data_IF_906066734688
#
_entry.id   IF_906066734688
#
_cell.length_a   1.000
_cell.length_b   1.000
_cell.length_c   1.000
_cell.angle_alpha   90.00
_cell.angle_beta   90.00
_cell.angle_gamma   90.00
#
_symmetry.space_group_name_H-M   'P 1'
#
loop_
_entity.id
_entity.type
_entity.pdbx_description
1 polymer ?
#
# COMPACT_ATOMS: atom_id res chain seq x y z
N UNK A 1 -18.99 -27.15 87.26
CA UNK A 1 -18.88 -25.58 86.89
C UNK A 1 -18.56 -25.88 85.54
N UNK A 2 -18.66 -25.58 84.49
CA UNK A 2 -17.54 -26.00 83.15
C UNK A 2 -17.76 -24.64 82.18
N UNK A 3 -16.33 -23.57 82.20
CA UNK A 3 -16.45 -22.46 80.81
C UNK A 3 -15.98 -22.75 79.99
N UNK A 4 -16.92 -22.42 78.90
CA UNK A 4 -16.99 -23.16 77.79
C UNK A 4 -16.20 -21.92 76.94
N UNK A 5 -14.24 -22.50 76.72
CA UNK A 5 -14.06 -20.60 75.73
C UNK A 5 -14.41 -20.84 74.27
N UNK A 6 -14.98 -20.17 73.83
CA UNK A 6 -15.24 -19.80 72.31
C UNK A 6 -13.97 -19.34 71.82
N UNK A 7 -13.66 -20.34 70.50
CA UNK A 7 -12.07 -20.01 69.94
C UNK A 7 -12.90 -18.88 68.77
N UNK A 8 -11.79 -17.67 68.43
CA UNK A 8 -12.21 -17.02 67.19
C UNK A 8 -11.51 -17.59 66.19
N UNK A 9 -12.85 -17.31 64.77
CA UNK A 9 -12.39 -18.16 63.35
C UNK A 9 -11.61 -17.28 63.08
N UNK A 10 -10.63 -18.18 62.26
CA UNK A 10 -9.46 -17.53 61.26
C UNK A 10 -9.97 -17.23 60.25
N UNK A 11 -10.33 -16.08 60.09
CA UNK A 11 -10.22 -15.42 58.65
C UNK A 11 -9.24 -16.51 57.12
N UNK A 12 -9.72 -16.39 56.59
CA UNK A 12 -8.99 -16.91 55.01
C UNK A 12 -8.52 -15.96 54.78
N UNK A 13 -6.71 -16.03 54.80
CA UNK A 13 -5.78 -15.18 54.18
C UNK A 13 -5.61 -15.16 52.64
N UNK A 14 -6.30 -14.31 51.81
CA UNK A 14 -6.26 -14.17 50.80
C UNK A 14 -4.75 -14.47 50.11
N UNK A 15 -4.72 -15.02 49.31
CA UNK A 15 -3.37 -14.67 48.16
C UNK A 15 -2.97 -13.65 47.93
N UNK A 16 -1.74 -13.56 48.06
CA UNK A 16 -1.11 -11.95 47.55
C UNK A 16 -1.79 -12.29 45.57
N UNK A 17 -1.94 -11.13 45.45
CA UNK A 17 -2.64 -10.62 44.18
C UNK A 17 -0.98 -11.18 43.43
N UNK A 18 -1.10 -11.90 42.56
CA UNK A 18 0.15 -12.05 41.58
C UNK A 18 0.36 -10.49 40.41
N UNK A 19 1.29 -10.07 40.69
CA UNK A 19 1.78 -8.67 39.43
C UNK A 19 1.20 -9.16 38.32
N UNK A 20 0.61 -8.47 37.89
CA UNK A 20 0.40 -8.64 36.01
C UNK A 20 1.93 -8.56 35.36
N UNK A 21 1.60 -10.01 34.52
CA UNK A 21 3.04 -10.03 34.09
C UNK A 21 3.83 -8.64 33.08
N UNK A 22 4.49 -8.28 32.84
CA UNK A 22 4.66 -7.49 31.76
C UNK A 22 4.45 -7.69 30.36
N UNK A 23 3.30 -7.75 29.88
CA UNK A 23 3.48 -8.28 28.26
C UNK A 23 2.16 -7.98 28.00
N UNK A 24 0.82 -8.05 28.86
CA UNK A 24 -0.62 -7.45 28.34
C UNK A 24 -1.13 -6.59 28.51
N UNK A 25 -0.29 -5.38 28.07
CA UNK A 25 -0.47 -4.39 28.29
C UNK A 25 -1.77 -4.16 26.82
N UNK A 26 -3.14 -4.59 27.30
CA UNK A 26 -4.10 -3.70 25.88
C UNK A 26 -3.89 -2.43 25.58
N UNK A 27 -3.93 -2.38 24.16
CA UNK A 27 -3.58 -1.01 23.76
C UNK A 27 -4.43 0.33 24.00
N UNK A 28 -4.02 0.91 24.74
CA UNK A 28 -4.69 2.03 25.46
C UNK A 28 -5.36 2.96 24.06
N UNK A 29 -6.07 4.01 24.56
CA UNK A 29 -7.14 5.12 23.72
C UNK A 29 -5.69 6.07 23.21
N UNK A 30 -4.46 6.14 23.82
CA UNK A 30 -3.38 7.06 24.27
C UNK A 30 -2.75 6.09 22.22
N UNK A 31 -2.39 4.66 22.94
CA UNK A 31 -1.91 4.26 21.36
C UNK A 31 -2.31 4.09 20.16
N UNK A 32 -3.49 4.42 20.09
CA UNK A 32 -4.72 4.50 19.20
C UNK A 32 -4.53 6.11 18.61
N UNK A 33 -4.44 7.03 19.52
CA UNK A 33 -4.23 8.30 18.99
C UNK A 33 -3.19 8.77 18.12
N UNK A 34 -1.91 8.18 18.81
CA UNK A 34 -0.55 7.77 18.80
C UNK A 34 -0.53 7.45 17.06
N UNK A 35 -0.77 5.84 16.90
CA UNK A 35 -1.28 5.45 15.72
C UNK A 35 -1.54 5.43 15.02
N UNK A 36 -2.50 6.82 14.51
CA UNK A 36 -3.22 7.61 14.09
C UNK A 36 -2.44 8.96 13.33
N UNK A 37 -1.50 9.32 14.36
CA UNK A 37 -0.36 10.42 13.71
C UNK A 37 0.55 10.13 13.36
N UNK A 38 1.23 8.77 13.95
CA UNK A 38 2.21 8.16 13.11
C UNK A 38 1.66 7.52 11.48
N UNK A 39 0.33 7.03 11.44
CA UNK A 39 -0.37 6.87 10.32
C UNK A 39 -0.01 8.26 9.26
N UNK A 40 -0.29 9.05 9.85
CA UNK A 40 -0.63 10.92 9.23
C UNK A 40 0.87 11.03 8.34
N UNK A 41 1.90 11.03 9.27
CA UNK A 41 3.11 11.19 8.61
C UNK A 41 3.63 10.48 7.78
N UNK A 42 3.25 9.03 7.82
CA UNK A 42 3.40 7.83 7.13
C UNK A 42 3.30 8.60 5.29
N UNK A 43 1.66 8.96 5.29
CA UNK A 43 0.72 9.19 4.21
C UNK A 43 1.49 10.55 3.89
N UNK A 44 1.91 10.92 4.51
CA UNK A 44 3.07 12.40 4.19
C UNK A 44 4.22 12.25 3.33
N UNK A 45 4.74 11.04 3.93
CA UNK A 45 6.05 10.92 3.56
C UNK A 45 6.31 10.34 2.12
N UNK A 46 5.09 9.36 1.57
CA UNK A 46 4.45 8.49 0.45
C UNK A 46 3.80 9.86 -0.34
N UNK A 47 3.25 10.51 -0.06
CA UNK A 47 2.83 12.22 -1.36
C UNK A 47 4.08 12.68 -1.17
N UNK A 48 4.78 12.99 -0.59
CA UNK A 48 5.72 14.07 -0.22
C UNK A 48 7.09 13.55 -1.39
N UNK A 49 6.73 12.15 -1.83
CA UNK A 49 7.89 10.87 -2.60
C UNK A 49 9.21 10.97 -1.63
N UNK A 50 9.53 10.96 -0.78
CA UNK A 50 10.46 10.98 0.29
C UNK A 50 11.15 9.08 0.42
N UNK A 51 10.55 8.69 -0.40
CA UNK A 51 10.90 7.21 -1.13
C UNK A 51 11.76 6.83 -1.99
N UNK A 52 11.54 8.35 -2.84
CA UNK A 52 12.38 8.43 -4.01
C UNK A 52 13.69 8.66 -3.88
N UNK A 53 14.65 7.47 -4.58
CA UNK A 53 16.02 7.31 -4.77
C UNK A 53 16.58 8.75 -5.17
N UNK A 54 17.86 9.23 -5.06
CA UNK A 54 18.53 10.31 -5.28
C UNK A 54 18.54 10.68 -6.92
N UNK A 55 18.65 9.41 -7.75
CA UNK A 55 18.79 9.57 -8.75
C UNK A 55 17.79 9.56 -9.26
N UNK A 56 15.97 9.53 -8.94
CA UNK A 56 15.06 9.84 -9.67
C UNK A 56 14.31 11.46 -9.00
N UNK A 57 15.07 11.71 -7.51
CA UNK A 57 14.57 12.68 -7.16
C UNK A 57 14.37 13.97 -7.43
N UNK A 58 15.14 14.58 -8.39
CA UNK A 58 15.41 15.73 -9.41
C UNK A 58 14.95 15.77 -10.85
N UNK A 59 14.34 14.55 -10.98
CA UNK A 59 13.71 14.66 -12.19
C UNK A 59 12.20 15.10 -12.66
N UNK A 60 11.85 15.68 -13.30
CA UNK A 60 10.54 16.29 -14.26
C UNK A 60 9.21 15.23 -13.58
N UNK A 61 8.28 15.90 -13.13
CA UNK A 61 7.00 15.00 -12.67
C UNK A 61 6.41 15.04 -14.04
N UNK A 62 6.04 13.79 -14.78
CA UNK A 62 5.67 13.64 -16.08
C UNK A 62 3.80 13.12 -16.26
N UNK A 63 3.02 13.14 -16.81
CA UNK A 63 1.76 12.66 -16.68
C UNK A 63 1.51 10.95 -16.92
N UNK A 64 0.74 10.35 -15.76
CA UNK A 64 0.66 9.02 -15.99
C UNK A 64 0.22 8.81 -17.42
N UNK A 65 -0.78 9.74 -18.35
CA UNK A 65 -0.37 9.37 -19.83
C UNK A 65 0.62 8.60 -20.55
N UNK A 66 2.25 9.09 -19.79
CA UNK A 66 3.23 8.12 -20.82
C UNK A 66 3.77 6.50 -20.30
N UNK A 67 2.81 6.17 -19.59
CA UNK A 67 2.63 4.72 -19.23
C UNK A 67 1.65 4.32 -21.00
N UNK A 68 0.97 4.99 -21.50
CA UNK A 68 0.44 4.55 -22.63
C UNK A 68 1.13 4.71 -23.92
N UNK A 69 2.30 5.60 -23.80
CA UNK A 69 2.55 6.04 -25.30
C UNK A 69 3.90 4.44 -25.86
N UNK A 70 3.28 4.42 -27.03
CA UNK A 70 4.01 3.69 -28.25
C UNK A 70 4.82 4.11 -28.87
N UNK A 71 5.35 4.97 -28.60
CA UNK A 71 6.44 5.93 -29.73
C UNK A 71 7.74 4.58 -29.31
N UNK A 72 8.02 4.41 -30.71
CA UNK A 72 9.59 3.54 -30.60
C UNK A 72 10.64 4.88 -31.11
N UNK A 73 11.15 5.50 -30.07
CA UNK A 73 12.44 6.13 -30.54
C UNK A 73 13.38 5.59 -31.71
N UNK A 74 13.87 4.34 -31.98
CA UNK A 74 14.62 3.40 -32.52
C UNK A 74 13.97 3.86 -34.14
N UNK A 75 12.52 4.36 -34.13
CA UNK A 75 11.78 4.22 -35.40
C UNK A 75 12.69 5.19 -36.40
N UNK A 76 13.47 6.17 -35.70
CA UNK A 76 14.26 6.85 -36.27
C UNK A 76 15.37 6.72 -37.47
N UNK A 77 16.06 5.47 -36.97
CA UNK A 77 16.82 4.94 -37.20
C UNK A 77 16.33 4.36 -38.84
N UNK A 78 15.16 3.67 -39.10
CA UNK A 78 14.43 3.24 -40.14
C UNK A 78 14.47 4.38 -41.34
N UNK A 79 13.69 5.83 -40.76
CA UNK A 79 13.62 6.64 -41.57
C UNK A 79 14.67 7.12 -41.97
N UNK A 80 15.87 6.89 -41.35
CA UNK A 80 17.13 7.56 -41.75
C UNK A 80 18.18 6.35 -42.50
N UNK A 81 17.51 5.13 -43.40
CA UNK A 81 18.02 3.97 -43.56
C UNK A 81 19.20 3.13 -42.86
N UNK A 82 18.78 3.00 -41.89
CA UNK A 82 19.80 2.59 -40.57
C UNK A 82 18.82 1.67 -40.08
N UNK A 83 17.99 1.06 -40.39
CA UNK A 83 17.16 -0.28 -40.13
C UNK A 83 17.44 -1.22 -39.55
N UNK A 84 19.22 -1.76 -40.33
CA UNK A 84 19.99 -2.94 -40.33
C UNK A 84 20.75 -2.94 -39.28
N UNK A 85 20.51 -1.68 -38.42
CA UNK A 85 21.02 -1.83 -37.20
C UNK A 85 20.47 -1.76 -35.56
N UNK A 86 18.91 -2.29 -36.11
CA UNK A 86 17.77 -2.13 -34.94
C UNK A 86 18.09 -2.94 -33.85
N UNK A 87 18.42 -4.62 -35.00
CA UNK A 87 18.47 -5.96 -34.02
C UNK A 87 19.59 -5.58 -33.41
N UNK A 88 20.68 -5.02 -33.61
CA UNK A 88 21.93 -4.52 -32.93
C UNK A 88 21.64 -3.97 -31.33
N UNK A 89 20.73 -3.28 -31.46
CA UNK A 89 20.64 -2.57 -30.46
C UNK A 89 18.97 -2.34 -30.03
N UNK A 90 18.23 -2.96 -30.39
CA UNK A 90 16.52 -3.48 -29.97
C UNK A 90 16.57 -3.33 -28.47
N UNK A 91 17.73 -4.17 -27.72
CA UNK A 91 18.06 -3.89 -26.24
C UNK A 91 17.92 -2.72 -25.50
N UNK A 92 17.57 -1.62 -26.20
CA UNK A 92 17.16 -0.62 -25.34
C UNK A 92 16.10 -0.14 -24.91
N UNK A 93 15.22 -0.60 -26.43
CA UNK A 93 13.65 -0.57 -26.03
C UNK A 93 12.89 -1.33 -25.52
N UNK A 94 13.38 -2.76 -24.75
CA UNK A 94 12.54 -3.60 -24.00
C UNK A 94 12.75 -3.75 -22.59
N UNK A 95 13.21 -2.09 -22.30
CA UNK A 95 12.34 -2.02 -20.66
C UNK A 95 11.36 -1.16 -21.20
N UNK A 96 10.99 -0.23 -22.18
CA UNK A 96 10.07 0.51 -22.36
C UNK A 96 8.69 -0.54 -22.72
N UNK A 97 8.80 -1.50 -23.37
CA UNK A 97 7.90 -2.69 -23.28
C UNK A 97 7.40 -3.26 -22.46
N UNK A 98 8.70 -3.60 -21.26
CA UNK A 98 8.05 -3.50 -19.74
C UNK A 98 7.42 -2.47 -18.87
N UNK A 99 7.81 -1.27 -18.68
CA UNK A 99 7.58 -0.15 -17.82
C UNK A 99 6.10 0.45 -18.36
N UNK A 100 5.87 0.18 -20.04
CA UNK A 100 4.69 1.10 -20.11
C UNK A 100 3.01 0.09 -20.13
N UNK A 101 1.84 0.58 -19.53
CA UNK A 101 1.24 0.03 -18.79
C UNK A 101 -0.16 1.14 -19.63
N UNK A 102 -1.10 0.73 -18.94
CA UNK A 102 -2.51 1.50 -19.14
C UNK A 102 -2.56 2.34 -17.91
N UNK A 103 -2.69 3.74 -17.86
CA UNK A 103 -3.13 4.79 -16.93
C UNK A 103 -3.81 4.41 -16.41
N UNK A 104 -5.22 3.57 -16.62
CA UNK A 104 -6.47 3.43 -16.26
C UNK A 104 -6.28 2.16 -14.96
N UNK A 105 -5.06 1.09 -15.25
CA UNK A 105 -5.05 0.07 -13.91
C UNK A 105 -4.16 1.11 -13.06
N UNK A 106 -3.39 2.36 -12.91
CA UNK A 106 -3.16 3.16 -11.78
C UNK A 106 -4.54 3.92 -11.11
N UNK A 107 -5.20 4.57 -11.92
CA UNK A 107 -5.72 5.62 -11.40
C UNK A 107 -7.16 4.86 -10.99
N UNK A 108 -7.31 3.97 -11.17
CA UNK A 108 -8.92 3.01 -10.86
C UNK A 108 -8.69 2.70 -9.42
N UNK A 109 -7.70 1.75 -9.29
CA UNK A 109 -7.25 1.32 -7.75
C UNK A 109 -7.32 2.53 -6.73
N UNK A 110 -6.62 3.80 -7.20
CA UNK A 110 -6.21 4.62 -6.33
C UNK A 110 -7.66 5.32 -6.33
N UNK A 111 -8.96 5.26 -7.03
CA UNK A 111 -9.62 6.31 -6.88
C UNK A 111 -11.04 4.97 -5.94
N UNK A 112 -10.90 3.76 -5.98
CA UNK A 112 -11.27 3.19 -4.89
C UNK A 112 -10.74 3.41 -3.60
N UNK A 113 -9.34 3.28 -3.45
CA UNK A 113 -9.12 3.10 -1.86
C UNK A 113 -9.51 4.88 -1.68
N UNK A 114 -9.69 5.86 -2.29
CA UNK A 114 -9.97 7.12 -1.80
C UNK A 114 -11.37 7.27 -1.24
N UNK A 115 -11.98 6.54 -2.04
CA UNK A 115 -13.68 6.85 -1.93
C UNK A 115 -13.88 5.92 -0.78
N UNK A 116 -12.99 4.75 -0.38
CA UNK A 116 -13.36 3.85 1.07
C UNK A 116 -13.07 4.86 2.05
N UNK A 117 -11.58 5.43 1.85
CA UNK A 117 -11.24 6.59 3.01
C UNK A 117 -11.87 7.26 3.17
N UNK A 118 -12.93 8.31 2.35
CA UNK A 118 -13.99 9.18 2.55
C UNK A 118 -15.39 8.58 3.40
N UNK A 119 -15.31 7.33 2.79
CA UNK A 119 -16.67 6.75 3.61
C UNK A 119 -16.06 6.41 4.86
N UNK A 120 -15.23 6.00 5.20
CA UNK A 120 -14.96 5.42 6.74
C UNK A 120 -14.60 7.04 8.00
N UNK A 121 -14.11 8.19 6.73
CA UNK A 121 -14.48 9.64 7.62
C UNK A 121 -15.84 9.58 8.41
N UNK A 122 -16.58 9.45 6.87
CA UNK A 122 -18.13 9.88 6.96
C UNK A 122 -18.73 9.39 8.23
N UNK A 123 -18.21 7.85 7.68
CA UNK A 123 -18.89 7.04 9.34
C UNK A 123 -18.44 7.56 11.01
N UNK A 124 -17.01 7.61 10.88
CA UNK A 124 -16.73 7.94 12.40
C UNK A 124 -16.97 9.24 12.64
N UNK A 125 -17.61 10.40 11.69
CA UNK A 125 -18.60 11.73 12.28
C UNK A 125 -19.25 11.90 12.37
N UNK A 126 -20.23 11.13 11.77
CA UNK A 126 -21.01 10.87 11.71
C UNK A 126 -21.89 9.77 12.92
N UNK A 127 -20.85 9.23 13.66
CA UNK A 127 -20.40 8.63 14.60
C UNK A 127 -20.39 9.08 15.92
N UNK A 128 -19.62 10.21 15.78
CA UNK A 128 -19.28 11.66 16.77
C UNK A 128 -20.39 12.24 16.89
N UNK A 129 -20.92 12.80 15.61
CA UNK A 129 -22.04 13.80 16.15
C UNK A 129 -23.37 12.87 16.86
N UNK A 130 -23.51 11.45 15.95
CA UNK A 130 -25.08 11.04 16.95
C UNK A 130 -24.49 10.55 18.63
N UNK A 131 -23.63 10.52 19.04
CA UNK A 131 -22.98 10.14 20.08
C UNK A 131 -23.28 10.99 20.95
N UNK A 132 -22.61 12.81 20.34
CA UNK A 132 -22.63 13.82 20.82
C UNK A 132 -24.65 14.24 21.15
N UNK A 133 -25.03 13.79 20.21
CA UNK A 133 -26.30 14.59 20.48
C UNK A 133 -27.03 13.58 21.97
N UNK A 134 -27.35 12.35 21.03
CA UNK A 134 -28.07 11.43 22.37
C UNK A 134 -27.33 11.50 23.63
N UNK A 135 -26.22 11.42 24.13
CA UNK A 135 -25.25 11.40 25.13
C UNK A 135 -25.80 13.77 25.52
N UNK A 136 -26.08 13.90 25.30
CA UNK A 136 -26.69 15.79 25.19
C UNK A 136 -27.01 15.96 26.60
N UNK A 137 -28.31 15.24 27.43
CA UNK A 137 -29.14 14.98 28.48
C UNK A 137 -27.70 14.33 29.99
N UNK A 138 -26.90 13.80 29.64
CA UNK A 138 -26.17 12.34 30.38
C UNK A 138 -25.14 13.68 30.72
N UNK A 139 -24.76 13.44 32.36
CA UNK A 139 -23.55 14.04 33.19
C UNK A 139 -23.18 12.75 34.27
N UNK A 140 -21.65 13.71 34.60
CA UNK A 140 -21.09 12.66 35.20
C UNK A 140 -20.10 11.70 34.25
N UNK A 141 -19.76 10.76 35.63
CA UNK A 141 -18.94 9.70 34.63
C UNK A 141 -18.92 8.95 33.73
N UNK A 142 -20.38 8.54 33.76
CA UNK A 142 -20.92 7.05 33.00
C UNK A 142 -20.72 8.32 31.33
N UNK A 143 -21.36 9.37 31.29
CA UNK A 143 -20.94 10.75 29.95
C UNK A 143 -19.51 10.62 29.77
N UNK A 144 -18.52 11.08 30.72
CA UNK A 144 -17.26 10.91 30.69
C UNK A 144 -16.36 9.68 29.95
N UNK A 145 -16.72 8.44 30.61
CA UNK A 145 -16.68 7.04 29.54
C UNK A 145 -17.10 6.71 28.15
N UNK A 146 -18.52 6.90 28.19
CA UNK A 146 -18.75 6.62 26.91
C UNK A 146 -18.42 7.82 26.03
N UNK A 147 -17.89 8.96 25.94
CA UNK A 147 -17.58 9.82 25.15
C UNK A 147 -15.88 9.06 24.80
N UNK A 148 -15.02 9.03 25.73
CA UNK A 148 -14.01 8.65 25.67
C UNK A 148 -13.90 7.37 24.92
N UNK A 149 -14.64 6.09 25.01
CA UNK A 149 -15.10 5.05 24.49
C UNK A 149 -15.50 5.22 22.83
N UNK A 150 -16.30 6.50 22.41
CA UNK A 150 -16.83 7.13 21.24
C UNK A 150 -15.41 7.62 20.64
N UNK A 151 -14.58 8.51 21.62
CA UNK A 151 -12.98 8.94 20.70
C UNK A 151 -12.15 7.85 20.30
N UNK A 152 -12.16 6.70 20.91
CA UNK A 152 -11.07 5.25 20.88
C UNK A 152 -11.83 5.16 19.72
N UNK A 153 -12.69 4.86 19.36
CA UNK A 153 -13.58 3.92 18.36
C UNK A 153 -13.62 5.13 16.89
N UNK A 154 -13.48 6.09 16.87
CA UNK A 154 -13.80 7.26 15.90
C UNK A 154 -12.08 7.28 15.73
N UNK A 155 -11.65 7.38 16.16
CA UNK A 155 -9.84 7.23 16.38
C UNK A 155 -9.37 6.46 15.29
N UNK A 156 -10.12 5.05 15.82
CA UNK A 156 -9.56 3.67 15.16
C UNK A 156 -10.34 3.90 13.83
N UNK A 157 -10.99 4.21 13.21
CA UNK A 157 -12.06 4.15 12.15
C UNK A 157 -11.69 5.31 11.22
N UNK A 158 -11.18 6.30 11.89
CA UNK A 158 -9.69 7.33 11.02
C UNK A 158 -8.49 6.77 11.08
N UNK A 159 -7.85 5.60 11.41
CA UNK A 159 -6.90 5.02 11.01
C UNK A 159 -7.30 4.08 9.59
N UNK A 160 -7.87 3.80 9.57
CA UNK A 160 -8.37 2.56 8.35
C UNK A 160 -8.75 3.64 7.68
N UNK A 161 -9.70 4.88 7.70
CA UNK A 161 -9.34 5.80 6.34
C UNK A 161 -8.32 6.37 5.94
N UNK A 162 -6.82 6.99 7.07
CA UNK A 162 -5.51 7.06 6.96
C UNK A 162 -4.85 6.17 5.85
N UNK A 163 -5.12 4.82 6.44
CA UNK A 163 -4.38 3.41 5.74
C UNK A 163 -4.88 3.67 4.13
N UNK A 164 -6.26 3.74 3.92
CA UNK A 164 -6.92 3.55 2.74
C UNK A 164 -6.09 5.23 1.47
N UNK A 165 -6.22 5.91 2.21
CA UNK A 165 -5.53 7.57 1.87
C UNK A 165 -4.29 7.28 1.63
N UNK A 166 -3.70 6.58 2.11
CA UNK A 166 -1.88 6.39 1.98
C UNK A 166 -1.70 5.42 1.18
N UNK A 167 -2.46 4.28 0.59
CA UNK A 167 -2.79 3.15 -0.27
C UNK A 167 -3.21 3.71 -1.39
N UNK A 168 -3.99 5.25 -1.44
CA UNK A 168 -4.37 6.11 -2.85
C UNK A 168 -3.12 6.56 -3.31
N UNK A 169 -2.67 7.17 -2.52
CA UNK A 169 -1.41 8.26 -2.72
C UNK A 169 -0.09 7.46 -3.26
N UNK A 170 0.03 6.07 -2.77
CA UNK A 170 1.07 4.93 -3.24
C UNK A 170 0.81 4.77 -4.27
N UNK A 171 -0.68 4.27 -4.66
CA UNK A 171 -0.34 3.80 -5.94
C UNK A 171 -0.45 4.95 -6.88
N UNK A 172 -0.84 5.72 -7.13
CA UNK A 172 -0.61 7.47 -7.92
C UNK A 172 0.98 7.39 -8.17
N UNK A 173 1.37 7.26 -6.73
CA UNK A 173 2.77 8.16 -6.64
C UNK A 173 3.97 7.07 -7.29
N UNK A 174 3.58 5.99 -7.03
CA UNK A 174 4.29 4.78 -8.03
C UNK A 174 4.40 4.76 -9.44
N UNK A 175 2.49 4.63 -9.51
CA UNK A 175 2.49 5.04 -11.04
C UNK A 175 2.84 6.61 -12.14
N UNK A 176 3.16 7.56 -11.24
CA UNK A 176 4.03 8.69 -12.27
C UNK A 176 5.48 8.63 -11.39
N UNK A 177 6.10 8.12 -10.97
CA UNK A 177 7.58 7.72 -11.12
C UNK A 177 7.95 6.43 -11.83
N UNK A 178 6.90 5.74 -12.35
CA UNK A 178 7.00 4.96 -13.66
C UNK A 178 7.06 5.30 -15.19
N UNK A 179 5.55 6.49 -14.97
CA UNK A 179 5.79 7.24 -15.86
C UNK A 179 7.23 8.09 -16.31
N UNK A 180 7.39 8.60 -15.55
CA UNK A 180 8.99 9.18 -15.27
C UNK A 180 9.89 8.31 -15.79
N UNK A 181 10.15 7.23 -15.45
CA UNK A 181 11.22 6.12 -15.82
C UNK A 181 11.05 6.09 -17.74
N UNK A 182 9.96 6.17 -17.74
CA UNK A 182 9.15 5.76 -18.99
C UNK A 182 9.81 7.06 -20.03
N UNK A 183 9.77 8.28 -19.45
CA UNK A 183 10.34 9.57 -20.14
C UNK A 183 11.68 8.99 -20.21
N UNK A 184 12.27 9.02 -19.07
CA UNK A 184 13.67 9.48 -18.70
C UNK A 184 14.13 8.28 -19.71
N UNK A 185 13.77 6.84 -20.21
CA UNK A 185 14.27 6.11 -20.38
C UNK A 185 13.97 6.71 -22.25
N UNK A 186 13.07 7.11 -22.76
CA UNK A 186 12.49 7.27 -24.19
C UNK A 186 13.14 8.66 -24.40
N UNK A 187 13.70 9.35 -23.55
CA UNK A 187 14.92 10.53 -23.75
C UNK A 187 15.70 10.18 -23.99
N UNK A 188 16.77 9.01 -23.25
CA UNK A 188 18.13 8.60 -23.44
C UNK A 188 18.05 7.56 -25.06
N UNK A 189 17.04 7.00 -25.24
CA UNK A 189 17.23 6.23 -26.34
C UNK A 189 17.27 7.21 -27.69
N UNK A 190 16.51 8.75 -27.56
CA UNK A 190 16.21 9.12 -28.46
C UNK A 190 17.22 9.73 -28.74
N UNK A 191 18.42 10.54 -27.48
CA UNK A 191 19.55 10.76 -27.89
C UNK A 191 20.79 9.90 -27.99
N UNK A 192 20.98 8.78 -28.22
CA UNK A 192 21.33 7.29 -28.65
C UNK A 192 21.32 7.60 -29.95
N UNK A 193 19.99 7.55 -30.96
CA UNK A 193 19.72 7.59 -32.03
C UNK A 193 20.27 9.42 -32.49
N UNK A 194 20.11 10.16 -31.83
CA UNK A 194 20.61 11.14 -32.36
C UNK A 194 22.21 11.50 -32.42
N UNK A 195 22.97 10.23 -31.44
CA UNK A 195 24.45 10.34 -31.93
C UNK A 195 24.95 9.28 -33.46
N UNK A 196 23.62 8.24 -32.95
CA UNK A 196 24.33 7.00 -33.78
C UNK A 196 23.83 7.60 -35.99
N UNK A 197 22.67 8.48 -35.88
CA UNK A 197 22.25 8.62 -37.21
C UNK A 197 23.19 9.16 -37.68
N UNK A 198 23.75 10.51 -37.15
CA UNK A 198 25.27 10.89 -38.36
C UNK A 198 26.42 10.49 -38.37
N UNK A 199 26.83 9.78 -37.44
CA UNK A 199 27.97 8.45 -37.76
C UNK A 199 27.15 7.72 -38.92
N UNK A 200 26.22 7.00 -39.19
CA UNK A 200 25.87 6.17 -40.26
C UNK A 200 25.72 7.04 -41.44
N UNK A 201 25.15 8.05 -41.26
CA UNK A 201 24.55 8.74 -42.61
C UNK A 201 26.01 9.01 -43.51
N UNK A 202 26.98 9.86 -42.41
CA UNK A 202 28.77 9.72 -43.29
C UNK A 202 29.22 8.76 -43.83
N UNK A 203 28.86 7.28 -42.67
CA UNK A 203 29.29 5.80 -43.67
C UNK A 203 28.39 5.78 -44.68
N UNK A 204 27.46 5.75 -44.96
CA UNK A 204 26.53 5.13 -45.94
C UNK A 204 26.97 6.14 -47.21
N UNK A 205 27.25 7.35 -47.16
CA UNK A 205 27.97 8.27 -47.78
C UNK A 205 29.06 7.90 -49.00
N UNK A 206 29.84 7.72 -47.87
CA UNK A 206 31.08 7.29 -48.19
C UNK A 206 31.39 6.01 -48.04
N UNK A 207 30.43 4.64 -48.43
CA UNK A 207 30.22 3.42 -48.80
C UNK A 207 30.84 3.03 -50.11
N UNK A 208 30.64 3.96 -51.32
CA UNK A 208 30.76 3.42 -52.44
C UNK A 208 32.25 3.69 -52.90
N UNK A 209 32.84 4.70 -51.92
CA UNK A 209 34.11 5.41 -52.53
C UNK A 209 35.42 3.89 -51.58
N UNK A 210 34.61 3.38 -50.35
CA UNK A 210 35.36 2.80 -49.47
C UNK A 210 34.76 1.76 -49.33
N UNK A 211 33.70 1.14 -50.70
CA UNK A 211 33.78 -0.99 -50.66
C UNK A 211 33.03 -1.01 -49.78
N UNK A 212 32.36 -0.24 -48.68
CA UNK A 212 31.73 -0.94 -47.68
C UNK A 212 32.42 -0.98 -46.30
N UNK A 213 33.66 -0.50 -46.52
CA UNK A 213 34.76 -0.68 -45.58
C UNK A 213 34.56 0.82 -44.43
N UNK A 214 33.56 1.93 -44.71
CA UNK A 214 33.75 2.97 -43.84
C UNK A 214 31.90 2.41 -42.99
N UNK A 215 30.87 1.63 -43.25
CA UNK A 215 29.75 0.75 -43.03
C UNK A 215 30.26 0.56 -41.20
N UNK A 216 31.39 -0.92 -42.17
CA UNK A 216 32.21 -1.81 -41.27
C UNK A 216 32.78 -1.51 -40.50
N UNK A 217 33.34 0.03 -40.43
CA UNK A 217 34.14 0.68 -39.39
C UNK A 217 33.31 1.77 -38.21
N UNK A 218 32.09 2.01 -38.93
CA UNK A 218 31.16 2.76 -38.09
C UNK A 218 30.25 1.95 -37.19
N UNK A 219 29.64 0.70 -37.48
CA UNK A 219 28.84 -0.54 -36.44
C UNK A 219 29.67 -0.19 -35.16
N UNK A 220 30.67 -0.83 -34.93
CA UNK A 220 31.14 -0.82 -33.94
C UNK A 220 31.00 0.32 -32.77
N UNK A 221 31.32 1.67 -33.61
CA UNK A 221 30.69 3.02 -32.63
C UNK A 221 29.83 3.24 -32.16
N UNK A 222 28.72 2.93 -33.08
CA UNK A 222 27.11 2.96 -32.77
C UNK A 222 26.66 2.36 -31.74
N UNK A 223 27.44 0.73 -31.83
CA UNK A 223 27.24 0.06 -30.73
C UNK A 223 27.57 -0.23 -29.40
N UNK A 224 28.78 0.81 -29.33
CA UNK A 224 29.75 1.32 -28.68
C UNK A 224 28.84 2.58 -28.04
N UNK A 225 27.99 3.35 -28.80
CA UNK A 225 27.33 4.54 -28.04
C UNK A 225 26.09 3.79 -27.57
N UNK A 226 25.23 2.48 -28.13
CA UNK A 226 24.04 1.82 -27.54
C UNK A 226 24.38 1.57 -26.33
N UNK A 227 25.78 0.78 -25.64
CA UNK A 227 25.98 0.02 -24.65
C UNK A 227 25.96 1.17 -23.75
N UNK A 228 26.60 2.21 -23.69
CA UNK A 228 27.10 3.29 -23.35
C UNK A 228 25.21 3.69 -22.44
N UNK A 229 24.48 4.43 -23.30
CA UNK A 229 23.05 4.38 -22.73
C UNK A 229 22.39 2.93 -22.71
N UNK A 230 22.78 2.10 -22.89
CA UNK A 230 22.45 0.83 -21.83
C UNK A 230 22.93 0.80 -20.48
N UNK A 231 23.71 0.87 -20.18
CA UNK A 231 24.16 1.37 -19.19
C UNK A 231 23.46 2.33 -18.37
N UNK A 232 23.51 3.43 -18.91
CA UNK A 232 22.58 4.48 -18.01
C UNK A 232 21.08 4.01 -18.10
N UNK A 233 20.68 3.79 -18.79
CA UNK A 233 19.03 3.27 -18.64
C UNK A 233 18.79 1.88 -17.52
N UNK A 234 19.90 1.44 -17.36
CA UNK A 234 19.70 0.32 -16.36
C UNK A 234 20.24 1.02 -14.68
N UNK A 235 21.14 2.25 -14.71
CA UNK A 235 20.65 2.55 -13.39
C UNK A 235 19.62 3.40 -13.08
N UNK A 236 18.57 3.97 -14.40
CA UNK A 236 17.22 4.55 -14.10
C UNK A 236 16.26 3.38 -13.64
N UNK A 237 16.67 2.41 -14.56
CA UNK A 237 16.06 1.08 -13.58
C UNK A 237 15.84 0.44 -12.30
N UNK A 238 17.85 0.70 -11.87
CA UNK A 238 17.87 0.24 -10.43
C UNK A 238 17.51 1.28 -9.54
N UNK A 239 17.34 2.80 -10.05
CA UNK A 239 17.06 4.14 -8.80
C UNK A 239 15.64 3.27 -8.83
N UNK A 240 14.65 3.31 -9.90
CA UNK A 240 13.20 2.85 -9.58
C UNK A 240 12.80 1.98 -8.81
N UNK A 241 13.48 0.21 -8.69
CA UNK A 241 13.26 -0.92 -8.35
C UNK A 241 13.53 -0.36 -6.18
N UNK A 242 14.78 0.17 -6.06
CA UNK A 242 14.85 0.93 -4.81
C UNK A 242 14.16 1.72 -4.23
N UNK A 243 13.40 2.80 -5.04
CA UNK A 243 12.48 3.37 -4.85
C UNK A 243 11.23 3.04 -4.57
N UNK A 244 11.15 1.54 -5.32
CA UNK A 244 9.53 0.76 -4.84
C UNK A 244 9.97 0.14 -3.64
N UNK A 245 11.33 -1.00 -3.52
CA UNK A 245 11.39 -0.85 -2.14
C UNK A 245 11.21 -0.40 -0.97
N UNK A 246 11.30 1.15 -1.14
CA UNK A 246 11.46 2.20 -0.16
C UNK A 246 9.87 2.28 0.21
N UNK A 247 9.19 2.90 -1.06
CA UNK A 247 7.66 2.54 -0.66
C UNK A 247 6.94 1.35 -0.17
N UNK A 248 7.58 0.44 -0.16
CA UNK A 248 6.60 -0.96 -0.16
C UNK A 248 7.16 -0.97 1.78
N UNK A 249 8.35 -0.49 2.10
CA UNK A 249 8.39 -0.55 3.50
C UNK A 249 7.96 0.81 4.17
N UNK A 250 7.33 1.83 3.94
CA UNK A 250 6.51 3.05 4.06
C UNK A 250 5.39 1.99 4.19
N UNK A 251 4.06 1.52 3.46
CA UNK A 251 3.38 1.08 3.00
C UNK A 251 3.45 -0.24 4.24
N UNK A 252 4.32 -1.11 4.33
CA UNK A 252 3.92 -1.89 5.76
C UNK A 252 3.72 -1.66 6.79
N UNK A 253 4.79 -0.19 6.59
CA UNK A 253 4.76 0.60 8.52
C UNK A 253 3.49 1.25 8.35
N UNK A 254 2.63 1.11 7.59
CA UNK A 254 1.19 1.68 7.70
C UNK A 254 0.29 0.49 8.17
N UNK A 255 0.55 -0.57 7.48
CA UNK A 255 -0.29 -1.79 7.61
C UNK A 255 -0.09 -2.89 9.05
N UNK A 256 1.34 -2.20 9.84
CA UNK A 256 2.07 -2.91 11.05
C UNK A 256 1.27 -1.88 11.76
N UNK A 257 0.98 -0.75 11.57
CA UNK A 257 0.55 0.40 12.70
C UNK A 257 -1.22 -0.10 12.92
N UNK A 258 -1.67 -0.31 11.61
CA UNK A 258 -3.08 -0.46 11.63
C UNK A 258 -3.55 -2.02 12.49
N UNK A 259 -2.27 -3.40 12.75
CA UNK A 259 -3.13 -3.91 13.73
C UNK A 259 -2.91 -3.46 15.05
N UNK A 260 -2.25 -2.83 15.35
CA UNK A 260 -2.57 -2.18 16.71
C UNK A 260 -3.41 -1.59 16.90
N UNK A 261 -4.21 -0.80 15.93
CA UNK A 261 -5.51 -0.44 15.94
C UNK A 261 -6.44 -1.29 16.16
N UNK A 262 -6.10 -2.52 15.56
CA UNK A 262 -7.07 -3.73 15.82
C UNK A 262 -7.52 -3.88 16.89
N UNK A 263 -6.62 -4.50 17.48
CA UNK A 263 -5.93 -5.12 18.85
C UNK A 263 -7.03 -4.23 19.89
N UNK A 264 -6.40 -2.76 19.96
CA UNK A 264 -7.10 -1.63 20.18
C UNK A 264 -8.80 -1.15 20.23
N UNK A 265 -9.37 -1.59 19.00
CA UNK A 265 -10.62 -2.18 18.83
C UNK A 265 -11.60 -3.38 19.14
N UNK A 266 -10.75 -4.28 19.11
CA UNK A 266 -11.46 -5.44 19.94
C UNK A 266 -11.31 -5.20 21.18
N UNK A 267 -10.41 -4.84 22.41
CA UNK A 267 -10.67 -4.46 23.60
C UNK A 267 -12.19 -3.57 23.88
N UNK A 268 -12.25 -2.60 22.77
CA UNK A 268 -13.72 -1.56 22.92
C UNK A 268 -14.52 -2.45 22.88
N UNK A 269 -14.56 -3.77 21.87
CA UNK A 269 -15.81 -4.15 21.58
C UNK A 269 -16.33 -4.96 22.39
N UNK A 270 -15.28 -5.27 23.46
CA UNK A 270 -15.34 -6.88 24.31
C UNK A 270 -15.81 -5.70 25.03
N UNK A 271 -15.39 -4.44 25.74
CA UNK A 271 -15.96 -3.98 26.86
C UNK A 271 -17.55 -3.34 26.50
N UNK A 272 -17.82 -3.00 25.24
CA UNK A 272 -19.11 -2.44 24.87
C UNK A 272 -20.17 -3.73 24.72
N UNK A 273 -19.60 -4.77 24.47
CA UNK A 273 -20.38 -6.34 24.38
C UNK A 273 -20.43 -7.04 25.84
N UNK A 274 -20.14 -6.71 26.87
CA UNK A 274 -20.25 -6.57 28.21
C UNK A 274 -21.01 -8.10 28.43
N UNK A 275 -20.30 -9.41 28.94
CA UNK A 275 -20.24 -10.50 29.76
C UNK A 275 -21.75 -10.74 29.38
N UNK A 276 -22.39 -11.11 28.00
CA UNK A 276 -23.38 -12.12 27.97
C UNK A 276 -22.97 -13.45 27.52
N UNK A 277 -22.21 -13.95 28.58
CA UNK A 277 -21.93 -15.56 28.78
C UNK A 277 -22.87 -15.89 30.08
N UNK A 278 -23.93 -15.24 29.78
CA UNK A 278 -25.21 -16.09 30.44
C UNK A 278 -25.00 -17.40 30.49
N UNK A 279 -24.21 -18.42 31.33
CA UNK A 279 -24.49 -19.86 31.38
C UNK A 279 -26.34 -20.00 31.28
N UNK A 280 -26.31 -20.53 30.12
CA UNK A 280 -27.59 -21.29 29.67
C UNK A 280 -27.19 -22.94 29.00
N UNK A 281 -26.90 -23.52 30.35
CA UNK A 281 -26.92 -25.46 30.30
C UNK A 281 -28.61 -24.97 30.18
N UNK A 282 -29.24 -25.57 29.33
CA UNK A 282 -30.47 -25.87 29.22
C UNK A 282 -30.55 -27.62 28.41
N UNK A 283 -29.83 -28.59 28.83
CA UNK A 283 -30.57 -30.15 28.22
C UNK A 283 -31.56 -29.98 27.38
N UNK A 284 -31.52 -30.38 26.41
CA UNK A 284 -33.11 -30.82 25.70
C UNK A 284 -33.36 -32.09 26.11
N UNK A 285 -34.37 -32.72 27.48
CA UNK A 285 -34.85 -33.47 28.00
C UNK A 285 -35.80 -34.59 26.71
N UNK A 286 -34.78 -35.15 26.61
CA UNK A 286 -35.32 -36.68 25.87
C UNK A 286 -36.40 -36.78 25.91
N UNK A 287 -37.73 -37.14 25.43
CA UNK A 287 -39.09 -37.71 25.21
C UNK A 287 -39.04 -38.54 23.49
N UNK A 288 -38.98 -39.37 23.64
CA UNK A 288 -39.33 -40.27 22.26
C UNK A 288 -40.80 -40.43 22.00
N UNK A 289 -41.19 -40.84 20.98
CA UNK A 289 -42.21 -41.24 20.72
C UNK A 289 -42.16 -41.72 18.94
N UNK A 290 -42.00 -43.07 19.15
CA UNK A 290 -42.48 -43.75 17.55
C UNK A 290 -43.59 -43.54 16.97
N UNK A 291 -43.74 -43.12 15.90
CA UNK A 291 -44.64 -43.41 14.74
C UNK A 291 -44.20 -44.17 13.56
N UNK A 292 -44.49 -44.89 13.59
CA UNK A 292 -44.32 -45.22 11.46
C UNK A 292 -45.68 -45.04 11.37
N UNK A 293 -45.90 -45.35 10.00
CA UNK A 293 -46.19 -45.33 8.27
C UNK A 293 -46.56 -44.80 7.53
N UNK A 294 -45.36 -45.67 6.24
CA UNK A 294 -45.92 -46.01 4.72
C UNK A 294 -47.03 -44.74 4.45
N UNK A 295 -46.75 -44.75 3.36
CA UNK A 295 -47.49 -45.17 2.12
C UNK A 295 -47.17 -44.06 0.50
N UNK A 296 -46.67 -45.23 -0.21
CA UNK A 296 -46.53 -45.28 -1.63
C UNK A 296 -46.86 -44.06 -2.35
N UNK A 297 -46.06 -44.13 -3.22
CA UNK A 297 -46.39 -44.05 -5.18
C UNK A 297 -47.04 -42.68 -6.05
N UNK A 298 -46.32 -42.82 -6.88
CA UNK A 298 -47.02 -42.69 -8.26
C UNK A 298 -47.45 -40.86 -8.54
N UNK A 299 -46.80 -40.28 -9.50
CA UNK A 299 -47.01 -40.60 -11.32
C UNK A 299 -45.66 -39.69 -11.51
#
# INVERSE_FOLDING_TARGET
>A
MNATTTQPGTRPQGDPAHPPEPGDSEPSAVEISTALADLRLGGNAVANKEWLSVELAGEPVVSLSMLGSTASPLSALASAGCDFLIPMISFLEEPLGQLRGEPASVSSPSTDHDGAAQAANTVADDYTSTAGNETSEWSGEARADYSATVTTLTDGIKSVAEVAATNSKAIIAAGEVVAQVVDIVTRLITEAVGKIVPIMTEAIAAAPATFGMSIAQAIPQCVAIAVDYGGRILAKLGALLASGENLIKLVEGALGVLEVVKEGLGVVGDLAGGESSGTGDQEPGTTGEEHDEQNESTT
#
